data_IF_952239053696
#
_entry.id   IF_952239053696
#
_cell.length_a   1.000
_cell.length_b   1.000
_cell.length_c   1.000
_cell.angle_alpha   90.00
_cell.angle_beta   90.00
_cell.angle_gamma   90.00
#
_symmetry.space_group_name_H-M   'P 1'
#
loop_
_entity.id
_entity.type
_entity.pdbx_description
1 polymer ?
#
# COMPACT_ATOMS: atom_id res chain seq x y z
N UNK A 1 -11.09 -7.91 -7.19
CA UNK A 1 -11.59 -6.45 -8.29
C UNK A 1 -11.61 -5.38 -7.33
N UNK A 2 -12.69 -5.30 -6.42
CA UNK A 2 -13.20 -4.17 -5.48
C UNK A 2 -11.81 -3.34 -4.83
N UNK A 3 -11.20 -3.66 -3.94
CA UNK A 3 -9.47 -3.98 -3.07
C UNK A 3 -8.82 -2.96 -4.03
N UNK A 4 -8.20 -3.12 -5.77
CA UNK A 4 -7.88 -2.91 -6.96
C UNK A 4 -8.02 -1.93 -7.24
N UNK A 5 -9.52 -1.34 -7.12
CA UNK A 5 -10.15 0.08 -7.58
C UNK A 5 -9.73 0.97 -6.45
N UNK A 6 -9.65 0.72 -5.62
CA UNK A 6 -9.16 1.73 -4.19
C UNK A 6 -7.72 1.99 -4.56
N UNK A 7 -7.06 0.90 -4.80
CA UNK A 7 -5.34 1.01 -5.48
C UNK A 7 -5.12 2.02 -6.53
N UNK A 8 -6.12 1.74 -7.46
CA UNK A 8 -6.51 2.11 -8.45
C UNK A 8 -6.28 3.67 -8.63
N UNK A 9 -7.41 4.25 -7.78
CA UNK A 9 -7.45 5.74 -7.50
C UNK A 9 -6.29 6.18 -6.23
N UNK A 10 -5.75 5.68 -5.64
CA UNK A 10 -4.79 6.12 -4.43
C UNK A 10 -3.43 6.25 -5.56
N UNK A 11 -3.20 5.63 -7.02
CA UNK A 11 -2.00 5.75 -8.13
C UNK A 11 -2.62 6.83 -8.23
N UNK A 12 -4.12 7.01 -8.90
CA UNK A 12 -4.05 8.61 -9.97
C UNK A 12 -3.57 9.39 -9.07
N UNK A 13 -4.34 9.35 -7.87
CA UNK A 13 -4.06 10.92 -6.84
C UNK A 13 -2.47 10.95 -6.63
N UNK A 14 -2.10 9.75 -6.45
CA UNK A 14 -0.03 10.33 -6.44
C UNK A 14 0.00 10.87 -7.86
N UNK A 15 -0.19 10.20 -8.94
CA UNK A 15 0.47 10.84 -10.20
C UNK A 15 0.05 12.20 -10.98
N UNK A 16 -1.26 12.04 -10.79
CA UNK A 16 -1.82 14.07 -11.19
C UNK A 16 -1.15 14.86 -10.19
N UNK A 17 -1.19 14.43 -8.39
CA UNK A 17 -0.36 15.51 -7.37
C UNK A 17 1.04 15.60 -8.37
N UNK A 18 1.79 14.30 -7.99
CA UNK A 18 3.15 14.95 -8.64
C UNK A 18 3.55 15.95 -10.36
N UNK A 19 2.43 15.85 -10.68
CA UNK A 19 2.75 16.09 -12.20
C UNK A 19 2.67 17.88 -11.91
N UNK A 20 2.24 18.66 -10.58
CA UNK A 20 2.22 19.95 -9.74
C UNK A 20 3.61 20.78 -10.54
N UNK A 21 4.73 19.84 -10.38
CA UNK A 21 6.37 19.94 -10.63
C UNK A 21 7.21 18.92 -11.85
N UNK A 22 8.09 19.47 -12.03
CA UNK A 22 8.93 17.98 -12.70
C UNK A 22 9.47 17.42 -12.13
N UNK A 23 8.85 16.14 -12.01
CA UNK A 23 8.93 14.63 -11.45
C UNK A 23 8.44 13.77 -12.12
N UNK A 24 9.84 12.84 -12.05
CA UNK A 24 9.81 11.61 -12.47
C UNK A 24 10.59 10.47 -11.46
N UNK A 25 9.53 10.39 -10.76
CA UNK A 25 9.46 9.21 -9.54
C UNK A 25 10.37 7.64 -10.48
N UNK A 26 10.72 7.13 -9.04
CA UNK A 26 11.85 6.02 -9.31
C UNK A 26 11.13 4.78 -8.41
N UNK A 27 11.33 5.54 -6.97
CA UNK A 27 11.67 4.82 -6.03
C UNK A 27 10.14 4.89 -5.16
N UNK A 28 9.62 3.71 -4.84
CA UNK A 28 8.18 3.66 -4.19
C UNK A 28 8.24 2.41 -3.24
N UNK A 29 7.62 3.17 -1.96
CA UNK A 29 7.97 2.43 -0.22
C UNK A 29 5.95 2.07 -0.20
N UNK A 30 5.92 1.15 -0.30
CA UNK A 30 4.46 0.84 0.39
C UNK A 30 4.51 0.24 1.69
N UNK A 31 4.04 0.96 2.81
CA UNK A 31 3.84 0.43 3.92
C UNK A 31 2.75 -0.32 4.48
N UNK A 32 2.90 -1.42 4.70
CA UNK A 32 2.28 -2.53 5.21
C UNK A 32 1.64 -3.31 4.09
N UNK A 33 2.32 -5.21 3.61
CA UNK A 33 1.68 -6.24 3.42
C UNK A 33 0.83 -6.81 3.20
N UNK A 34 -0.43 -6.23 3.69
CA UNK A 34 -1.87 -6.80 3.92
C UNK A 34 -2.52 -6.36 2.55
N UNK A 35 -3.39 -6.93 2.03
CA UNK A 35 -4.43 -7.04 0.68
C UNK A 35 -4.24 -5.30 0.07
N UNK A 36 -4.18 -4.15 0.32
CA UNK A 36 -4.14 -3.48 -0.02
C UNK A 36 -2.61 -2.63 -0.78
N UNK A 37 -1.74 -2.87 0.36
CA UNK A 37 -0.38 -2.61 0.07
C UNK A 37 -0.05 -3.59 -0.84
N UNK A 38 -0.10 -5.19 -0.63
CA UNK A 38 -0.06 -5.89 -1.92
C UNK A 38 -0.03 -5.32 -3.38
N UNK A 39 -1.31 -5.18 -3.33
CA UNK A 39 -2.04 -4.40 -4.71
C UNK A 39 -1.38 -3.17 -5.10
N UNK A 40 -0.73 -1.99 -4.37
CA UNK A 40 -0.28 -0.66 -4.56
C UNK A 40 1.08 -1.62 -4.88
N UNK A 41 1.39 -2.48 -4.20
CA UNK A 41 3.30 -2.68 -4.83
C UNK A 41 2.90 -3.32 -6.14
N UNK A 42 1.71 -4.54 -6.56
CA UNK A 42 1.68 -4.87 -7.91
C UNK A 42 1.70 -3.83 -8.76
N UNK A 43 0.50 -2.57 -8.80
CA UNK A 43 0.29 -1.43 -9.51
C UNK A 43 1.63 -0.56 -9.51
N UNK A 44 2.75 -0.60 -8.41
CA UNK A 44 3.66 -0.10 -8.90
C UNK A 44 4.94 -0.53 -9.94
N UNK A 45 4.89 -1.55 -9.71
CA UNK A 45 5.55 -2.44 -10.55
C UNK A 45 4.68 -2.62 -12.08
N UNK A 46 3.83 -2.95 -11.88
CA UNK A 46 3.01 -2.43 -13.70
C UNK A 46 3.29 -1.28 -14.28
N UNK A 47 3.77 -0.24 -13.39
CA UNK A 47 4.27 0.87 -13.98
C UNK A 47 5.70 0.91 -14.32
N UNK A 48 6.83 0.29 -14.02
CA UNK A 48 8.22 0.05 -14.30
C UNK A 48 8.82 0.39 -13.11
N UNK A 49 7.84 0.97 -11.71
CA UNK A 49 8.78 1.67 -10.79
C UNK A 49 9.84 0.55 -9.79
N UNK A 50 10.47 0.64 -9.39
CA UNK A 50 11.59 0.60 -8.41
C UNK A 50 10.49 0.34 -7.12
N UNK A 51 9.73 -0.78 -6.39
CA UNK A 51 9.26 -1.15 -5.49
C UNK A 51 9.16 -1.66 -3.93
N UNK A 52 9.42 -0.88 -2.99
CA UNK A 52 10.05 -1.67 -1.80
C UNK A 52 8.61 -2.03 -0.64
N UNK A 53 8.37 -2.67 -0.07
CA UNK A 53 7.40 -3.01 0.87
C UNK A 53 8.03 -3.24 2.30
N UNK A 54 7.69 -2.42 3.01
CA UNK A 54 7.72 -2.81 4.60
C UNK A 54 6.07 -2.94 5.40
N UNK A 55 6.77 -4.62 6.13
CA UNK A 55 5.53 -4.72 6.82
C UNK A 55 6.77 -5.68 8.15
N UNK A 56 5.90 -5.10 9.64
CA UNK A 56 6.38 -6.11 10.58
C UNK A 56 7.06 -7.53 10.43
N UNK A 57 6.31 -8.53 9.22
CA UNK A 57 6.43 -9.85 9.45
C UNK A 57 7.77 -10.15 9.13
N UNK A 58 8.70 -10.91 9.38
CA UNK A 58 10.04 -11.66 8.93
C UNK A 58 9.53 -12.75 8.09
N UNK A 59 8.79 -13.17 8.16
CA UNK A 59 8.46 -15.10 7.20
C UNK A 59 7.19 -14.74 7.03
N UNK A 60 6.64 -15.96 6.32
CA UNK A 60 5.25 -16.38 6.27
C UNK A 60 5.27 -15.77 4.36
N UNK A 61 3.35 -15.50 4.19
CA UNK A 61 3.34 -15.29 2.55
C UNK A 61 3.76 -13.75 1.96
N UNK A 62 3.57 -12.56 2.99
CA UNK A 62 3.17 -11.71 2.60
C UNK A 62 5.23 -11.23 2.04
N UNK A 63 5.96 -11.87 2.39
CA UNK A 63 7.33 -11.17 1.96
C UNK A 63 7.30 -12.23 0.96
N UNK A 64 7.03 -13.37 0.74
CA UNK A 64 7.42 -14.49 -0.49
C UNK A 64 6.02 -13.54 -1.73
N UNK A 65 5.34 -13.19 -1.52
CA UNK A 65 4.27 -12.46 -2.43
C UNK A 65 5.16 -11.64 -2.86
N UNK A 66 5.66 -10.52 -1.83
CA UNK A 66 6.26 -8.99 -2.46
C UNK A 66 7.96 -9.51 -3.28
N UNK A 67 8.53 -10.27 -2.92
CA UNK A 67 9.27 -11.10 -3.88
C UNK A 67 9.18 -11.58 -5.06
N UNK A 68 8.19 -12.19 -5.02
CA UNK A 68 7.56 -12.92 -6.40
C UNK A 68 6.73 -11.62 -7.25
N UNK A 69 6.71 -10.60 -7.00
CA UNK A 69 6.63 -9.64 -7.34
C UNK A 69 7.87 -8.55 -8.44
N UNK A 70 8.49 -9.47 -7.65
CA UNK A 70 10.05 -8.38 -8.23
C UNK A 70 10.48 -7.29 -7.18
N UNK A 71 9.66 -7.20 -5.83
CA UNK A 71 9.82 -5.87 -5.58
C UNK A 71 10.29 -6.48 -4.03
N UNK A 72 11.19 -5.72 -3.44
CA UNK A 72 11.92 -5.58 -2.32
C UNK A 72 11.45 -5.64 -0.89
N UNK A 73 11.23 -6.48 -0.53
CA UNK A 73 10.88 -6.61 1.19
C UNK A 73 11.55 -6.14 2.04
N UNK A 74 11.28 -5.41 3.34
CA UNK A 74 11.70 -4.47 4.41
C UNK A 74 10.64 -5.22 5.62
N UNK A 75 11.64 -5.69 6.53
CA UNK A 75 10.93 -5.38 7.91
C UNK A 75 11.56 -4.74 9.10
N UNK A 76 11.79 -4.00 9.99
CA UNK A 76 11.80 -2.64 10.63
C UNK A 76 11.57 -1.35 10.78
N UNK A 77 11.78 -0.15 10.47
CA UNK A 77 11.92 1.03 10.22
C UNK A 77 11.74 1.42 9.06
N UNK A 78 11.00 2.40 8.64
CA UNK A 78 11.33 3.03 7.32
C UNK A 78 12.73 4.21 7.38
N UNK A 79 12.92 4.07 8.18
CA UNK A 79 14.51 4.65 8.63
C UNK A 79 15.76 3.83 7.71
N UNK A 80 15.36 2.28 8.06
CA UNK A 80 16.42 1.37 8.05
C UNK A 80 16.04 0.81 6.07
N UNK A 81 15.36 1.12 5.33
CA UNK A 81 15.70 1.18 3.64
C UNK A 81 16.42 1.32 3.23
N UNK A 82 17.15 2.04 3.29
CA UNK A 82 18.52 2.85 2.65
C UNK A 82 18.42 4.06 1.53
N UNK A 83 16.86 4.54 1.26
CA UNK A 83 16.96 5.23 0.45
C UNK A 83 15.62 6.39 0.86
N UNK A 84 15.40 7.62 0.28
CA UNK A 84 14.18 8.41 0.51
C UNK A 84 13.35 7.77 -1.27
N UNK A 85 12.06 7.75 -0.39
CA UNK A 85 11.43 7.60 -1.66
C UNK A 85 10.74 8.59 -2.23
N UNK A 86 10.36 8.71 -3.83
CA UNK A 86 9.48 9.75 -4.47
C UNK A 86 7.97 9.63 -4.12
N UNK A 87 7.40 8.20 -3.62
CA UNK A 87 6.57 7.78 -3.32
C UNK A 87 6.17 6.83 -1.64
N UNK A 88 5.57 7.46 -1.28
CA UNK A 88 5.05 6.57 0.09
C UNK A 88 3.79 6.30 -0.50
N UNK A 89 3.01 4.96 0.20
CA UNK A 89 1.68 4.62 -0.15
C UNK A 89 1.42 3.75 1.34
N UNK A 90 0.74 4.67 1.92
CA UNK A 90 0.85 4.18 3.66
C UNK A 90 -0.59 3.39 3.24
N UNK A 91 -0.21 2.20 3.98
CA UNK A 91 -1.51 0.95 3.72
C UNK A 91 -2.38 0.95 4.78
N UNK A 92 -1.17 0.89 6.35
CA UNK A 92 -1.21 0.51 7.84
C UNK A 92 -2.30 1.34 8.22
N UNK A 93 -2.46 2.76 8.28
CA UNK A 93 -3.30 3.46 9.13
C UNK A 93 -2.52 3.17 10.63
N UNK A 94 -1.57 2.97 11.00
CA UNK A 94 -0.44 2.99 12.34
C UNK A 94 -0.26 4.44 12.57
N UNK A 95 -0.33 5.12 13.79
CA UNK A 95 -0.16 6.99 13.48
C UNK A 95 1.70 6.90 13.61
N UNK A 96 2.01 5.59 13.98
CA UNK A 96 3.99 5.95 14.14
C UNK A 96 4.27 5.36 12.48
N UNK A 97 3.53 4.88 11.99
CA UNK A 97 4.10 4.91 10.16
C UNK A 97 3.81 5.84 9.33
N UNK A 98 2.65 6.42 10.18
CA UNK A 98 2.01 7.63 9.50
C UNK A 98 3.05 8.86 9.10
N UNK A 99 3.85 9.01 10.86
CA UNK A 99 4.35 9.90 11.29
C UNK A 99 6.29 9.56 10.50
N UNK A 100 6.47 8.78 10.65
CA UNK A 100 7.55 7.82 9.77
C UNK A 100 7.46 8.15 8.53
N UNK A 101 6.76 8.09 7.92
CA UNK A 101 6.57 8.49 6.51
C UNK A 101 6.63 9.81 6.06
N UNK A 102 6.15 10.84 7.09
CA UNK A 102 6.77 12.52 6.68
C UNK A 102 7.85 12.42 6.80
N UNK A 103 8.74 12.07 7.49
CA UNK A 103 10.17 12.36 7.88
C UNK A 103 10.93 11.61 6.37
N UNK A 104 10.55 10.69 5.99
CA UNK A 104 11.38 9.27 5.68
C UNK A 104 11.24 9.99 3.56
N UNK A 105 9.47 10.47 3.37
CA UNK A 105 9.55 10.73 2.28
C UNK A 105 10.61 12.03 1.40
N UNK A 106 11.37 11.75 0.19
CA UNK A 106 11.84 12.39 -0.47
C UNK A 106 11.78 13.75 -0.60
N UNK A 107 12.72 14.89 -1.33
CA UNK A 107 11.89 16.08 -0.95
C UNK A 107 11.22 16.02 -2.67
N UNK A 108 10.33 16.67 -2.89
CA UNK A 108 8.95 16.76 -4.12
C UNK A 108 8.25 15.24 -4.05
N UNK A 109 7.80 14.71 -3.00
CA UNK A 109 7.27 13.35 -3.11
C UNK A 109 6.50 13.58 -2.84
N UNK A 110 5.44 12.43 -2.52
CA UNK A 110 3.93 12.32 -2.66
C UNK A 110 3.54 10.86 -0.95
N UNK A 111 3.12 11.35 -0.16
CA UNK A 111 2.83 10.72 0.83
C UNK A 111 1.03 10.25 0.41
N UNK A 112 0.74 9.22 -0.13
CA UNK A 112 -0.54 8.86 -0.11
C UNK A 112 -1.01 7.96 0.80
N UNK A 113 -1.89 8.35 2.05
CA UNK A 113 -2.43 8.08 2.92
C UNK A 113 -4.19 6.65 2.18
N UNK A 114 -4.08 5.44 2.39
CA UNK A 114 -5.07 4.72 2.24
C UNK A 114 -5.51 3.94 3.59
N UNK A 115 -4.39 3.72 4.38
CA UNK A 115 -4.74 3.03 5.80
C UNK A 115 -5.78 3.74 6.29
N UNK A 116 -7.09 3.11 7.25
CA UNK A 116 -7.34 3.72 8.23
C UNK A 116 -7.46 3.14 9.48
N UNK A 117 -6.92 4.14 10.36
CA UNK A 117 -6.24 3.54 11.81
C UNK A 117 -7.89 3.77 12.44
N UNK A 118 -7.64 2.90 13.77
CA UNK A 118 -8.93 3.07 14.63
C UNK A 118 -8.55 4.01 15.74
N UNK A 119 -7.57 4.63 15.78
CA UNK A 119 -7.24 5.54 16.81
C UNK A 119 -5.82 4.95 17.73
N UNK A 120 -4.89 5.96 18.07
CA UNK A 120 -3.86 5.15 18.74
C UNK A 120 -2.78 5.73 19.41
N UNK A 121 -1.52 5.90 19.95
CA UNK A 121 -0.47 6.50 20.84
C UNK A 121 -0.60 7.79 20.21
N UNK A 122 0.11 8.45 21.25
CA UNK A 122 0.12 9.88 20.43
C UNK A 122 1.96 9.49 20.05
N UNK A 123 2.18 9.68 18.91
CA UNK A 123 3.43 9.62 17.88
C UNK A 123 4.81 10.59 18.37
N UNK A 124 4.29 11.75 19.28
CA UNK A 124 5.44 12.54 19.42
C UNK A 124 5.91 13.63 18.19
N UNK A 125 5.18 13.64 17.28
CA UNK A 125 4.97 14.44 16.11
C UNK A 125 4.14 15.36 16.69
N UNK A 126 4.83 16.84 16.08
CA UNK A 126 4.08 17.81 16.22
C UNK A 126 3.67 18.60 14.53
N UNK A 127 1.79 19.15 14.85
CA UNK A 127 2.04 19.24 13.13
C UNK A 127 3.20 20.65 12.77
N UNK A 128 3.36 21.14 13.64
CA UNK A 128 4.45 22.42 13.30
C UNK A 128 5.73 21.77 12.70
N UNK A 129 6.35 20.51 12.75
CA UNK A 129 7.43 19.93 12.59
C UNK A 129 6.58 19.13 11.36
N UNK A 130 5.31 18.54 10.86
CA UNK A 130 5.04 18.07 9.69
C UNK A 130 5.07 19.00 9.11
N UNK A 131 4.55 20.67 9.31
CA UNK A 131 4.14 21.39 7.82
C UNK A 131 5.37 22.11 7.75
N UNK A 132 6.46 21.99 8.70
CA UNK A 132 7.74 22.67 8.46
C UNK A 132 8.32 22.09 6.94
N UNK A 133 8.48 20.57 6.79
CA UNK A 133 8.83 19.70 6.31
C UNK A 133 8.45 19.59 5.08
N UNK A 134 7.12 19.42 4.83
CA UNK A 134 6.15 19.82 3.81
C UNK A 134 6.36 20.84 2.78
N UNK A 135 6.85 21.96 3.88
CA UNK A 135 6.97 23.36 2.95
C UNK A 135 8.31 23.09 2.11
N UNK A 136 9.60 22.77 3.54
CA UNK A 136 10.76 22.69 2.81
C UNK A 136 11.04 21.74 1.87
N UNK A 137 10.28 20.70 1.71
CA UNK A 137 10.62 19.85 0.84
C UNK A 137 9.57 19.65 -0.30
N UNK A 138 9.13 21.07 -0.60
CA UNK A 138 7.78 20.67 -1.40
C UNK A 138 7.39 19.41 -1.34
N UNK A 139 6.75 19.03 -0.49
CA UNK A 139 6.14 17.65 -0.39
C UNK A 139 4.70 17.40 -0.40
N UNK A 140 3.92 16.82 -0.92
CA UNK A 140 2.74 16.41 -0.22
C UNK A 140 2.07 15.29 -0.05
N UNK A 141 1.05 15.54 1.08
CA UNK A 141 -0.01 14.37 1.46
C UNK A 141 -1.22 14.52 1.24
N UNK A 142 -1.49 13.36 0.51
CA UNK A 142 -3.03 13.43 0.02
C UNK A 142 -3.86 12.23 0.71
N UNK A 143 -5.28 12.12 0.92
CA UNK A 143 -5.96 10.99 1.43
C UNK A 143 -6.52 10.38 -0.05
N UNK A 144 -6.97 8.83 0.43
CA UNK A 144 -7.13 8.41 -0.83
C UNK A 144 -8.62 6.89 -0.23
N UNK A 145 -9.37 6.86 -0.38
CA UNK A 145 -10.72 6.52 0.43
C UNK A 145 -11.84 6.06 -1.22
N UNK A 146 -12.55 4.53 -0.89
CA UNK A 146 -12.92 4.47 -2.41
C UNK A 146 -13.17 4.72 -3.56
N UNK A 147 -13.43 4.26 -4.25
CA UNK A 147 -13.41 4.29 -6.20
C UNK A 147 -14.77 4.88 -6.74
N UNK A 148 -14.57 5.42 -7.81
CA UNK A 148 -15.77 5.70 -8.96
C UNK A 148 -15.64 4.71 -10.04
N UNK A 149 -17.03 4.79 -11.29
CA UNK A 149 -16.67 3.34 -12.18
C UNK A 149 -14.85 3.40 -13.13
N UNK A 150 -14.25 4.59 -13.14
CA UNK A 150 -13.76 5.02 -14.22
C UNK A 150 -12.19 4.10 -13.46
N UNK A 151 -12.14 3.55 -12.04
CA UNK A 151 -11.04 3.08 -11.30
C UNK A 151 -11.20 1.40 -11.54
N UNK A 152 -12.65 1.31 -11.64
CA UNK A 152 -12.94 0.03 -11.76
C UNK A 152 -12.30 -0.67 -13.49
N UNK A 153 -12.31 0.04 -14.07
CA UNK A 153 -11.99 -0.28 -15.44
C UNK A 153 -10.50 -0.12 -15.30
N UNK A 154 -9.68 1.07 -14.84
CA UNK A 154 -8.45 0.82 -14.22
C UNK A 154 -7.75 -0.66 -13.50
N UNK A 155 -8.61 -0.70 -12.18
CA UNK A 155 -8.37 -2.24 -11.68
C UNK A 155 -8.54 -3.42 -12.64
N UNK A 156 -9.29 -3.41 -13.69
CA UNK A 156 -9.71 -4.20 -14.27
C UNK A 156 -8.53 -5.04 -15.82
N UNK A 157 -8.16 -3.77 -16.32
CA UNK A 157 -6.79 -3.48 -17.27
C UNK A 157 -5.69 -3.79 -15.97
N UNK A 158 -5.70 -3.27 -15.01
CA UNK A 158 -4.18 -3.71 -14.43
C UNK A 158 -4.42 -5.09 -13.51
N UNK A 159 -5.19 -5.93 -13.76
CA UNK A 159 -5.62 -7.01 -13.42
C UNK A 159 -5.42 -8.31 -14.23
N UNK A 160 -5.75 -7.69 -15.21
CA UNK A 160 -5.74 -8.51 -16.91
C UNK A 160 -4.00 -8.75 -16.76
N UNK A 161 -3.11 -7.88 -16.79
CA UNK A 161 -2.12 -7.58 -17.26
C UNK A 161 -1.17 -8.67 -15.62
N UNK A 162 -1.56 -8.50 -14.83
CA UNK A 162 -0.75 -8.89 -13.81
C UNK A 162 -0.55 -10.64 -13.45
N UNK A 163 0.38 -11.52 -13.18
CA UNK A 163 0.53 -12.76 -12.75
C UNK A 163 -0.95 -13.66 -12.21
N UNK A 164 -1.23 -14.35 -12.90
CA UNK A 164 -2.77 -14.96 -12.43
C UNK A 164 -2.46 -15.70 -11.35
N UNK A 165 -1.01 -16.59 -11.14
CA UNK A 165 -0.79 -17.50 -10.09
C UNK A 165 -0.34 -16.77 -8.68
N UNK A 166 0.03 -15.83 -8.99
CA UNK A 166 0.06 -14.14 -7.77
C UNK A 166 -1.00 -14.25 -7.43
N UNK A 167 -1.82 -13.94 -8.18
CA UNK A 167 -3.39 -12.52 -8.21
C UNK A 167 -3.30 -14.35 -6.79
N UNK A 168 -3.88 -15.47 -7.47
CA UNK A 168 -4.86 -16.20 -6.90
C UNK A 168 -4.18 -16.72 -5.15
N UNK A 169 -2.86 -16.32 -4.87
CA UNK A 169 -2.32 -16.16 -3.54
C UNK A 169 -2.36 -15.45 -2.92
N UNK A 170 -3.05 -13.89 -3.17
CA UNK A 170 -3.64 -13.62 -2.46
C UNK A 170 -4.85 -13.69 -1.72
N UNK A 171 -6.07 -14.47 -2.06
CA UNK A 171 -6.84 -15.33 -1.41
C UNK A 171 -5.98 -16.57 -0.54
N UNK A 172 -5.59 -16.29 0.64
CA UNK A 172 -5.23 -17.03 1.32
C UNK A 172 -6.10 -18.48 2.09
N UNK A 173 -7.12 -18.16 2.35
CA UNK A 173 -7.94 -18.41 2.99
C UNK A 173 -9.10 -18.10 2.31
N UNK A 174 -10.02 -19.45 2.05
CA UNK A 174 -12.04 -19.32 1.72
C UNK A 174 -12.84 -20.38 2.85
N UNK A 175 -13.49 -19.58 3.37
CA UNK A 175 -14.55 -19.79 4.20
C UNK A 175 -15.71 -20.11 3.46
N UNK A 176 -16.83 -21.03 3.94
CA UNK A 176 -18.25 -21.27 3.56
C UNK A 176 -18.99 -20.21 4.52
N UNK A 177 -19.90 -19.59 4.04
CA UNK A 177 -20.96 -18.72 4.60
C UNK A 177 -21.51 -19.27 5.89
N UNK A 178 -21.50 -20.44 6.43
CA UNK A 178 -21.66 -21.27 7.46
C UNK A 178 -20.71 -20.73 8.31
N UNK A 179 -19.34 -20.85 8.21
CA UNK A 179 -18.50 -20.76 8.80
C UNK A 179 -17.70 -19.20 8.80
N UNK A 180 -18.40 -18.37 8.24
CA UNK A 180 -18.41 -16.81 8.35
C UNK A 180 -17.17 -16.44 9.50
N UNK A 181 -18.20 -16.73 11.25
CA UNK A 181 -17.12 -16.49 12.72
C UNK A 181 -15.49 -16.52 12.12
N UNK A 182 -15.25 -17.70 11.57
CA UNK A 182 -13.60 -18.32 11.46
C UNK A 182 -13.12 -17.13 10.30
N UNK A 183 -13.88 -16.95 9.31
CA UNK A 183 -13.05 -16.13 8.11
C UNK A 183 -13.28 -14.46 9.10
N UNK A 184 -13.73 -14.39 10.04
CA UNK A 184 -13.77 -12.88 10.99
C UNK A 184 -12.00 -12.78 11.98
N UNK A 185 -11.80 -14.34 12.05
CA UNK A 185 -10.87 -14.46 13.05
C UNK A 185 -9.38 -15.02 12.19
N UNK A 186 -8.61 -13.37 12.80
CA UNK A 186 -6.89 -13.11 11.99
C UNK A 186 -6.23 -14.38 12.05
N UNK A 187 -5.50 -15.05 10.98
CA UNK A 187 -4.34 -15.72 11.32
C UNK A 187 -3.40 -14.70 10.91
N UNK A 188 -2.05 -15.28 11.09
CA UNK A 188 -0.87 -13.89 10.86
C UNK A 188 -0.18 -14.42 9.53
N UNK A 189 -0.96 -15.83 8.91
CA UNK A 189 -1.06 -16.42 7.83
C UNK A 189 -1.81 -15.71 6.70
N UNK A 190 -2.71 -15.19 7.10
CA UNK A 190 -3.74 -14.79 6.07
C UNK A 190 -3.34 -13.12 5.94
N UNK A 191 -3.65 -13.05 4.32
CA UNK A 191 -3.64 -11.87 3.52
C UNK A 191 -4.70 -11.94 3.50
N UNK A 192 -5.84 -12.16 2.54
CA UNK A 192 -7.09 -12.03 2.27
C UNK A 192 -7.62 -13.65 2.21
N UNK A 193 -9.06 -13.30 3.22
CA UNK A 193 -9.88 -14.01 3.53
C UNK A 193 -10.95 -13.62 3.22
N UNK A 194 -11.75 -14.82 2.48
CA UNK A 194 -12.79 -14.58 1.25
C UNK A 194 -14.38 -15.77 1.55
N UNK A 195 -15.49 -15.20 1.71
CA UNK A 195 -16.83 -16.01 2.07
C UNK A 195 -16.92 -16.49 0.56
N UNK A 196 -16.85 -17.99 0.37
CA UNK A 196 -17.05 -18.74 -0.97
C UNK A 196 -18.04 -19.07 -1.31
N UNK A 197 -19.19 -18.42 -1.60
CA UNK A 197 -20.43 -19.01 -1.78
C UNK A 197 -21.09 -19.92 -2.93
N UNK A 198 -20.83 -20.05 -3.95
CA UNK A 198 -20.66 -21.17 -4.96
C UNK A 198 -19.08 -21.56 -5.05
N UNK A 199 -18.94 -23.19 -5.80
CA UNK A 199 -17.84 -23.82 -6.21
C UNK A 199 -17.36 -22.98 -7.66
N UNK A 200 -16.25 -22.99 -7.74
CA UNK A 200 -15.34 -22.33 -8.64
C UNK A 200 -15.24 -23.45 -10.02
#
# INVERSE_FOLDING_TARGET
>A
MEPTTVVAKAWEQVLLVGQRAFWEPQHVLVTGAGPIGLLAALLGRLRGLDVHVLDRMTSGPKPELVRALGATYHSGAIADVGFEPDIIVECTGVGQVIAESFRHIGAGGVVCLTGIGSGGRTTGLTVADVASEIVLQNNVVVGSVNANKRHWYKAAQSLERADREWLSRLVSRRERPEHFARALQRSPEDVKVVLQFAEA
#
